data_IF_705795507684
#
_entry.id   IF_705795507684
#
_cell.length_a   1.000
_cell.length_b   1.000
_cell.length_c   1.000
_cell.angle_alpha   90.00
_cell.angle_beta   90.00
_cell.angle_gamma   90.00
#
_symmetry.space_group_name_H-M   'P 1'
#
loop_
_entity.id
_entity.type
_entity.pdbx_description
1 polymer ?
#
# COMPACT_ATOMS: atom_id res chain seq x y z
N UNK A 1 -41.67 10.73 18.59
CA UNK A 1 -41.11 10.60 17.34
C UNK A 1 -41.07 8.68 17.27
N UNK A 2 -41.48 9.33 15.76
CA UNK A 2 -42.70 7.56 14.72
C UNK A 2 -40.91 6.94 14.82
N UNK A 3 -41.29 5.42 14.63
CA UNK A 3 -39.98 4.50 13.58
C UNK A 3 -39.67 5.16 12.46
N UNK A 4 -40.79 5.66 11.71
CA UNK A 4 -40.34 6.29 9.90
C UNK A 4 -39.17 7.63 10.47
N UNK A 5 -39.70 8.51 11.54
CA UNK A 5 -38.14 9.09 11.94
C UNK A 5 -37.15 9.03 12.53
N UNK A 6 -37.18 7.84 13.26
CA UNK A 6 -36.18 7.14 13.14
C UNK A 6 -35.91 6.58 11.98
N UNK A 7 -35.70 6.28 11.21
CA UNK A 7 -35.30 5.51 10.22
C UNK A 7 -34.64 6.36 8.96
N UNK A 8 -35.56 7.53 8.96
CA UNK A 8 -35.19 8.76 7.97
C UNK A 8 -33.78 9.72 8.63
N UNK A 9 -33.70 9.60 9.83
CA UNK A 9 -32.73 10.48 10.61
C UNK A 9 -31.24 9.28 10.58
N UNK A 10 -32.13 7.91 10.69
CA UNK A 10 -30.62 7.37 10.84
C UNK A 10 -30.11 6.71 9.03
N UNK A 11 -30.80 6.84 8.14
CA UNK A 11 -30.61 6.71 6.80
C UNK A 11 -30.10 8.26 6.57
N UNK A 12 -30.31 9.30 7.15
CA UNK A 12 -29.43 10.37 6.89
C UNK A 12 -27.76 10.74 7.52
N UNK A 13 -27.87 10.30 9.25
CA UNK A 13 -26.81 9.86 9.43
C UNK A 13 -25.97 8.84 8.66
N UNK A 14 -26.00 7.82 7.95
CA UNK A 14 -25.34 6.95 7.07
C UNK A 14 -25.05 7.81 5.83
N UNK A 15 -26.27 8.41 5.38
CA UNK A 15 -25.60 9.16 4.01
C UNK A 15 -24.33 10.14 4.36
N UNK A 16 -24.37 10.68 5.16
CA UNK A 16 -23.21 11.91 5.84
C UNK A 16 -21.83 11.02 6.08
N UNK A 17 -21.91 9.79 6.37
CA UNK A 17 -21.10 9.04 6.46
C UNK A 17 -20.04 8.32 5.61
N UNK A 18 -21.30 7.95 4.64
CA UNK A 18 -20.69 7.22 3.27
C UNK A 18 -19.40 7.62 2.66
N UNK A 19 -19.18 9.25 2.93
CA UNK A 19 -17.73 9.77 2.66
C UNK A 19 -16.57 9.03 3.52
N UNK A 20 -16.64 8.33 4.48
CA UNK A 20 -15.68 7.35 5.21
C UNK A 20 -15.79 6.28 5.08
N UNK A 21 -16.54 5.73 4.15
CA UNK A 21 -16.46 4.48 3.76
C UNK A 21 -15.98 4.09 2.90
N UNK A 22 -14.42 3.62 2.59
CA UNK A 22 -13.23 3.68 2.32
C UNK A 22 -13.43 2.43 0.82
N UNK A 23 -14.44 1.48 1.49
CA UNK A 23 -14.16 0.13 0.34
C UNK A 23 -15.85 1.32 -0.26
N UNK A 24 -16.53 1.58 -0.18
CA UNK A 24 -17.65 2.16 -0.85
C UNK A 24 -16.97 3.45 -1.91
N UNK A 25 -16.43 4.09 -1.49
CA UNK A 25 -15.15 5.11 -1.93
C UNK A 25 -14.03 4.21 -3.19
N UNK A 26 -13.49 2.62 -2.83
CA UNK A 26 -13.00 2.22 -3.66
C UNK A 26 -13.56 1.89 -5.06
N UNK A 27 -15.41 1.56 -4.80
CA UNK A 27 -15.85 1.15 -6.18
C UNK A 27 -16.09 2.11 -6.42
N UNK A 28 -16.48 3.21 -6.30
CA UNK A 28 -16.89 4.60 -7.16
C UNK A 28 -15.81 4.91 -8.01
N UNK A 29 -14.61 4.60 -7.51
CA UNK A 29 -13.42 5.15 -8.22
C UNK A 29 -13.48 3.88 -9.44
N UNK A 30 -12.96 2.19 -8.60
CA UNK A 30 -13.06 1.55 -10.07
C UNK A 30 -14.13 1.56 -11.27
N UNK A 31 -15.94 2.26 -10.80
CA UNK A 31 -16.71 2.17 -11.59
C UNK A 31 -16.02 3.47 -12.80
N UNK A 32 -15.29 3.97 -12.38
CA UNK A 32 -14.78 5.33 -12.78
C UNK A 32 -13.99 4.82 -14.42
N UNK A 33 -14.37 3.51 -14.80
CA UNK A 33 -13.57 3.59 -16.57
C UNK A 33 -12.05 3.83 -16.11
N UNK A 34 -11.29 2.65 -15.40
CA UNK A 34 -9.77 2.62 -14.93
C UNK A 34 -9.22 2.46 -16.57
N UNK A 35 -8.45 3.26 -17.30
CA UNK A 35 -8.20 3.19 -18.71
C UNK A 35 -6.94 1.85 -18.65
N UNK A 36 -5.66 1.91 -17.35
CA UNK A 36 -5.09 0.23 -17.71
C UNK A 36 -6.07 -0.84 -17.73
N UNK A 37 -7.26 -0.81 -17.15
CA UNK A 37 -8.18 -2.37 -17.07
C UNK A 37 -8.38 -2.56 -18.54
N UNK A 38 -9.31 -1.52 -19.40
CA UNK A 38 -9.44 -1.42 -20.49
C UNK A 38 -8.26 -1.91 -21.47
N UNK A 39 -7.26 -1.49 -21.83
CA UNK A 39 -6.04 -2.05 -21.96
C UNK A 39 -5.79 -3.24 -21.52
N UNK A 40 -5.42 -3.49 -20.43
CA UNK A 40 -5.64 -5.08 -20.33
C UNK A 40 -6.32 -5.73 -20.89
N UNK A 41 -8.08 -5.78 -21.08
CA UNK A 41 -8.73 -6.79 -21.20
C UNK A 41 -8.65 -6.64 -23.07
N UNK A 42 -8.50 -5.63 -23.67
CA UNK A 42 -8.52 -5.40 -25.08
C UNK A 42 -7.00 -6.40 -24.63
N UNK A 43 -5.90 -5.65 -24.79
CA UNK A 43 -4.65 -6.55 -24.92
C UNK A 43 -4.67 -8.44 -24.77
N UNK A 44 -5.41 -8.87 -23.18
CA UNK A 44 -5.88 -10.18 -23.24
C UNK A 44 -6.52 -10.78 -24.47
N UNK A 45 -8.00 -10.25 -25.10
CA UNK A 45 -8.52 -10.90 -25.88
C UNK A 45 -7.45 -10.79 -27.58
N UNK A 46 -6.81 -9.63 -27.59
CA UNK A 46 -5.87 -9.79 -28.56
C UNK A 46 -4.74 -10.34 -28.99
N UNK A 47 -4.46 -11.22 -27.58
CA UNK A 47 -3.62 -12.71 -27.46
C UNK A 47 -4.12 -13.60 -27.70
N UNK A 48 -6.09 -14.02 -27.51
CA UNK A 48 -6.47 -15.04 -27.32
C UNK A 48 -6.48 -15.42 -29.12
N UNK A 49 -7.12 -14.29 -29.77
CA UNK A 49 -7.52 -13.86 -31.21
C UNK A 49 -6.53 -14.33 -31.54
N UNK A 50 -5.07 -13.89 -31.13
CA UNK A 50 -3.67 -14.54 -31.63
C UNK A 50 -3.11 -15.82 -31.68
N UNK A 51 -3.69 -16.58 -30.41
CA UNK A 51 -3.22 -17.86 -30.18
C UNK A 51 -4.23 -18.72 -31.32
N UNK A 52 -5.59 -18.28 -31.47
CA UNK A 52 -6.73 -18.80 -32.46
C UNK A 52 -6.02 -19.14 -34.09
N UNK A 53 -5.27 -17.68 -34.37
CA UNK A 53 -5.36 -18.01 -35.16
C UNK A 53 -3.37 -18.48 -35.97
N UNK A 54 -3.09 -18.62 -34.92
CA UNK A 54 -1.82 -19.42 -35.11
C UNK A 54 -2.15 -21.08 -34.68
N UNK A 55 -3.19 -21.31 -34.24
CA UNK A 55 -3.38 -22.88 -34.11
C UNK A 55 -4.44 -23.10 -35.63
N UNK A 56 -5.28 -22.04 -35.84
CA UNK A 56 -5.58 -22.01 -37.65
C UNK A 56 -4.49 -22.22 -38.28
N UNK A 57 -3.60 -21.57 -38.43
CA UNK A 57 -2.21 -21.57 -39.22
C UNK A 57 -1.75 -22.87 -39.03
N UNK A 58 -1.31 -23.86 -38.36
CA UNK A 58 -1.27 -25.09 -37.76
C UNK A 58 -2.06 -26.17 -38.14
N UNK A 59 -3.57 -26.26 -38.61
CA UNK A 59 -4.18 -26.66 -39.13
C UNK A 59 -4.46 -26.46 -40.59
N UNK A 60 -4.12 -25.58 -40.94
CA UNK A 60 -4.37 -25.44 -42.46
C UNK A 60 -3.64 -26.27 -43.04
N UNK A 61 -4.28 -26.61 -43.95
CA UNK A 61 -3.55 -27.51 -45.50
C UNK A 61 -3.22 -27.13 -46.12
N UNK A 62 -3.60 -25.49 -46.63
CA UNK A 62 -3.03 -24.96 -47.53
C UNK A 62 -1.70 -24.18 -47.28
N UNK A 63 -0.31 -24.68 -47.94
CA UNK A 63 0.49 -23.89 -47.38
C UNK A 63 1.09 -22.75 -47.73
N UNK A 64 0.77 -22.53 -49.07
CA UNK A 64 0.39 -20.53 -48.85
C UNK A 64 -0.19 -19.95 -47.98
N UNK A 65 -1.78 -19.98 -47.50
CA UNK A 65 -2.17 -19.46 -46.20
C UNK A 65 -2.22 -20.00 -45.02
N UNK A 66 -1.62 -20.96 -44.64
CA UNK A 66 -0.58 -21.01 -43.30
C UNK A 66 0.49 -20.38 -43.15
N UNK A 67 1.42 -20.38 -44.57
CA UNK A 67 2.60 -19.05 -44.51
C UNK A 67 1.92 -17.73 -44.25
N UNK A 68 0.65 -17.07 -45.02
CA UNK A 68 0.15 -15.68 -44.96
C UNK A 68 -0.52 -15.66 -43.93
N UNK A 69 -1.02 -16.72 -42.91
CA UNK A 69 -1.76 -16.48 -41.50
C UNK A 69 -0.85 -16.29 -40.30
N UNK A 70 0.80 -16.86 -40.75
CA UNK A 70 1.61 -17.11 -39.46
C UNK A 70 2.41 -15.62 -39.38
N UNK A 71 1.92 -15.24 -41.19
CA UNK A 71 2.75 -13.80 -41.80
C UNK A 71 1.73 -12.64 -40.56
N UNK A 72 0.39 -12.75 -40.62
CA UNK A 72 -0.25 -11.91 -39.78
C UNK A 72 0.00 -11.87 -38.29
N UNK A 73 0.39 -13.20 -37.65
CA UNK A 73 0.24 -13.78 -36.02
C UNK A 73 1.62 -12.63 -36.05
N UNK A 74 2.63 -12.85 -36.50
CA UNK A 74 3.56 -11.83 -36.22
C UNK A 74 3.39 -10.27 -35.96
N UNK A 75 2.65 -10.13 -36.73
CA UNK A 75 2.48 -8.55 -37.27
C UNK A 75 1.81 -8.36 -36.10
N UNK A 76 0.38 -9.35 -35.47
CA UNK A 76 -0.32 -9.04 -34.45
C UNK A 76 0.33 -9.60 -33.22
N UNK A 77 1.35 -9.98 -32.80
CA UNK A 77 2.59 -10.16 -31.89
C UNK A 77 2.89 -8.74 -31.70
N UNK A 78 3.63 -8.18 -32.78
CA UNK A 78 4.44 -7.03 -32.86
C UNK A 78 3.79 -5.46 -32.04
N UNK A 79 2.29 -5.80 -32.60
CA UNK A 79 0.99 -4.84 -31.95
C UNK A 79 1.17 -5.14 -30.65
N UNK A 80 0.68 -6.14 -30.17
CA UNK A 80 0.89 -6.79 -28.32
C UNK A 80 2.10 -6.26 -28.10
N UNK A 81 3.09 -6.33 -28.53
CA UNK A 81 4.21 -5.61 -27.85
C UNK A 81 4.49 -3.78 -27.77
N UNK A 82 4.12 -3.46 -28.40
CA UNK A 82 3.77 -1.83 -28.13
C UNK A 82 2.56 -1.57 -27.59
N UNK A 83 1.33 -2.24 -27.56
CA UNK A 83 0.33 -2.07 -26.76
C UNK A 83 0.67 -2.35 -25.02
N UNK A 84 1.81 -4.02 -24.61
CA UNK A 84 1.87 -4.39 -23.52
C UNK A 84 2.95 -2.69 -23.04
N UNK A 85 3.49 -2.24 -23.62
CA UNK A 85 4.93 -1.11 -23.44
C UNK A 85 4.02 0.15 -23.37
N UNK A 86 3.00 0.28 -23.63
CA UNK A 86 1.67 1.22 -23.61
C UNK A 86 0.98 1.05 -21.64
N UNK A 87 0.87 -0.42 -21.46
CA UNK A 87 0.36 -1.07 -20.46
C UNK A 87 1.10 -0.19 -19.51
N UNK A 88 2.58 -0.85 -19.67
CA UNK A 88 3.30 -0.62 -18.22
C UNK A 88 3.82 0.61 -18.09
N UNK A 89 3.87 1.91 -18.91
CA UNK A 89 3.40 3.18 -18.70
C UNK A 89 2.09 3.34 -17.77
N UNK A 90 1.30 3.13 -17.67
CA UNK A 90 0.18 3.12 -17.20
C UNK A 90 -0.12 2.38 -15.76
N UNK A 91 0.69 1.09 -16.00
CA UNK A 91 1.07 0.47 -14.69
C UNK A 91 1.86 1.60 -13.14
N UNK A 92 2.90 2.27 -13.69
CA UNK A 92 3.54 3.19 -13.34
C UNK A 92 3.33 4.21 -13.13
N UNK A 93 2.04 5.00 -13.31
CA UNK A 93 1.44 6.03 -13.21
C UNK A 93 0.71 6.01 -11.87
N UNK A 94 1.43 7.03 -10.68
CA UNK A 94 0.96 6.89 -9.60
C UNK A 94 -0.37 7.70 -9.92
N UNK A 95 -1.82 7.21 -9.63
CA UNK A 95 -3.29 7.77 -9.59
C UNK A 95 -3.62 8.30 -8.05
N UNK A 96 -4.22 9.37 -8.11
CA UNK A 96 -4.77 9.93 -6.75
C UNK A 96 -5.99 8.82 -6.34
N UNK A 97 -5.68 7.66 -5.09
CA UNK A 97 -6.71 6.93 -4.57
C UNK A 97 -5.57 5.41 -4.93
N UNK A 98 -5.28 4.91 -5.69
CA UNK A 98 -4.40 3.60 -6.24
C UNK A 98 -3.46 3.69 -4.44
N UNK A 99 -3.87 2.00 -3.83
CA UNK A 99 -2.75 1.60 -2.86
C UNK A 99 -1.42 1.21 -3.77
N UNK A 100 -0.43 1.72 -2.50
CA UNK A 100 1.00 0.72 -3.00
C UNK A 100 0.87 -1.03 -3.44
N UNK A 101 -0.20 -1.66 -2.98
CA UNK A 101 -0.22 -2.99 -3.11
C UNK A 101 -0.94 -3.15 -4.67
N UNK A 102 -1.91 -2.19 -4.97
CA UNK A 102 -2.59 -1.90 -6.16
C UNK A 102 -1.51 -2.10 -7.42
N UNK A 103 -0.65 -0.73 -7.08
CA UNK A 103 0.27 -0.66 -7.91
C UNK A 103 1.47 -1.79 -8.05
N UNK A 104 1.92 -2.38 -6.87
CA UNK A 104 2.27 -3.89 -7.43
C UNK A 104 1.51 -4.70 -8.04
N UNK A 105 0.30 -5.20 -7.72
CA UNK A 105 -0.30 -6.20 -8.39
C UNK A 105 -0.78 -6.02 -9.92
N UNK A 106 -0.66 -4.79 -10.42
CA UNK A 106 -0.69 -4.25 -11.69
C UNK A 106 0.36 -4.46 -12.45
N UNK A 107 1.86 -4.02 -11.70
CA UNK A 107 2.99 -4.46 -12.15
C UNK A 107 3.26 -5.82 -12.58
N UNK A 108 3.04 -7.24 -11.60
CA UNK A 108 3.08 -8.28 -11.69
C UNK A 108 2.25 -8.89 -12.73
N UNK A 109 0.47 -8.29 -13.05
CA UNK A 109 0.03 -8.51 -13.93
C UNK A 109 0.71 -7.99 -15.50
N UNK A 110 1.14 -6.81 -15.29
CA UNK A 110 2.05 -6.47 -16.82
C UNK A 110 3.04 -7.68 -16.98
N UNK A 111 4.06 -8.20 -15.94
CA UNK A 111 4.66 -9.15 -16.08
C UNK A 111 4.63 -10.32 -16.65
N UNK A 112 3.59 -10.82 -16.61
CA UNK A 112 2.29 -12.21 -16.82
C UNK A 112 2.62 -11.59 -18.11
N UNK A 113 1.85 -10.72 -18.51
CA UNK A 113 1.06 -10.60 -19.52
C UNK A 113 2.28 -10.26 -20.85
N UNK A 114 3.93 -9.88 -20.61
CA UNK A 114 4.79 -9.88 -21.14
C UNK A 114 5.26 -11.12 -21.61
N UNK A 115 5.15 -11.74 -20.40
CA UNK A 115 5.20 -13.19 -20.27
C UNK A 115 5.00 -14.46 -21.39
N UNK A 116 3.50 -14.17 -21.25
CA UNK A 116 2.63 -14.93 -22.36
C UNK A 116 2.24 -14.04 -23.61
N UNK A 117 2.83 -13.17 -23.86
CA UNK A 117 3.36 -12.22 -25.36
C UNK A 117 4.49 -12.84 -25.82
N UNK A 118 5.62 -13.19 -25.27
CA UNK A 118 6.97 -13.37 -25.31
C UNK A 118 6.76 -14.96 -25.80
N UNK A 119 5.86 -16.10 -24.99
CA UNK A 119 5.83 -17.23 -25.38
C UNK A 119 4.53 -17.77 -27.02
N UNK A 120 4.15 -17.02 -27.17
CA UNK A 120 3.70 -17.00 -28.87
C UNK A 120 4.69 -17.06 -29.73
N UNK A 121 4.80 -18.49 -30.50
CA UNK A 121 5.88 -18.86 -31.19
C UNK A 121 5.82 -18.21 -32.22
N UNK A 122 6.91 -17.44 -32.53
CA UNK A 122 7.47 -16.93 -33.57
C UNK A 122 8.11 -17.86 -34.94
N UNK A 123 7.65 -17.87 -35.81
CA UNK A 123 8.27 -18.88 -36.77
C UNK A 123 9.24 -18.25 -37.59
N UNK A 124 10.18 -17.88 -36.82
CA UNK A 124 11.35 -17.37 -37.07
C UNK A 124 12.74 -18.36 -37.25
N UNK A 125 12.69 -19.51 -37.31
CA UNK A 125 13.56 -20.88 -37.20
C UNK A 125 13.65 -21.41 -38.55
N UNK A 126 12.97 -20.80 -39.59
CA UNK A 126 12.84 -21.83 -40.57
C UNK A 126 13.44 -20.52 -42.18
N UNK A 127 14.07 -19.70 -42.37
CA UNK A 127 14.82 -19.87 -43.27
C UNK A 127 16.00 -18.85 -43.34
N UNK A 128 17.20 -19.42 -43.16
CA UNK A 128 18.43 -19.43 -43.58
C UNK A 128 18.72 -19.88 -44.76
N UNK A 129 17.85 -19.62 -46.25
CA UNK A 129 19.32 -20.02 -47.68
C UNK A 129 18.39 -18.82 -48.30
N UNK A 130 19.90 -17.84 -49.22
CA UNK A 130 19.99 -17.57 -50.57
C UNK A 130 19.10 -16.87 -51.15
N UNK A 131 19.47 -15.36 -51.24
CA UNK A 131 18.91 -14.63 -51.56
C UNK A 131 18.56 -12.79 -51.46
N UNK A 132 19.81 -12.34 -51.76
CA UNK A 132 20.02 -10.73 -52.11
C UNK A 132 19.07 -9.74 -51.09
N UNK A 133 19.66 -9.52 -50.13
CA UNK A 133 19.39 -7.96 -49.32
C UNK A 133 20.33 -7.35 -49.13
N UNK A 134 21.47 -7.42 -49.06
CA UNK A 134 22.49 -6.90 -48.31
C UNK A 134 22.30 -5.47 -48.39
N UNK A 135 21.96 -4.69 -47.30
CA UNK A 135 21.43 -3.25 -47.30
C UNK A 135 20.56 -2.68 -46.01
N UNK A 136 19.91 -3.82 -45.51
CA UNK A 136 18.59 -2.76 -44.98
C UNK A 136 18.66 -3.96 -43.70
N UNK A 137 19.64 -5.20 -43.34
CA UNK A 137 19.74 -5.40 -41.66
C UNK A 137 20.25 -4.84 -40.78
N UNK A 138 21.08 -3.99 -41.42
CA UNK A 138 22.10 -3.05 -40.33
C UNK A 138 21.46 -2.10 -39.34
N UNK A 139 20.23 -1.35 -40.22
CA UNK A 139 19.96 -0.52 -39.85
C UNK A 139 18.60 -0.53 -38.52
N UNK A 140 18.20 -1.49 -38.83
CA UNK A 140 17.03 -2.61 -38.06
C UNK A 140 18.15 -2.82 -36.72
N UNK A 141 19.26 -3.71 -36.80
CA UNK A 141 19.42 -4.28 -35.44
C UNK A 141 20.14 -3.00 -34.53
N UNK A 142 20.52 -1.98 -35.44
CA UNK A 142 20.78 -0.35 -34.56
C UNK A 142 19.71 -0.05 -34.10
N UNK A 143 18.77 0.26 -34.51
CA UNK A 143 17.63 0.99 -33.83
C UNK A 143 17.22 -0.09 -32.25
N UNK A 144 16.95 -1.48 -32.67
CA UNK A 144 16.82 -2.05 -31.54
C UNK A 144 17.18 -2.37 -30.16
N UNK A 145 18.76 -1.86 -30.98
CA UNK A 145 19.86 -1.80 -29.69
C UNK A 145 20.21 -0.39 -29.19
N UNK A 146 19.53 0.27 -29.90
CA UNK A 146 19.50 2.00 -28.87
C UNK A 146 17.82 1.80 -28.21
N UNK A 147 17.02 1.81 -28.43
CA UNK A 147 15.92 1.45 -28.06
C UNK A 147 15.97 0.36 -26.39
N UNK A 148 17.51 -0.86 -26.61
CA UNK A 148 17.73 -1.21 -25.05
C UNK A 148 18.32 -0.29 -24.56
N UNK A 149 19.49 0.18 -24.94
CA UNK A 149 20.77 1.07 -24.28
C UNK A 149 19.41 2.17 -23.76
N UNK A 150 18.59 2.81 -24.34
CA UNK A 150 17.80 4.19 -23.69
C UNK A 150 16.53 3.11 -22.45
N UNK A 151 16.65 2.34 -23.04
CA UNK A 151 15.67 1.81 -21.59
C UNK A 151 16.72 1.11 -19.88
N UNK A 152 18.23 0.59 -20.94
CA UNK A 152 19.23 0.19 -19.60
C UNK A 152 19.33 1.95 -19.13
N UNK A 153 19.85 2.78 -19.78
CA UNK A 153 20.05 3.79 -18.98
C UNK A 153 18.80 4.98 -17.79
N UNK A 154 17.56 4.06 -18.45
CA UNK A 154 16.65 4.80 -17.55
C UNK A 154 16.71 4.07 -16.48
N UNK A 155 16.73 2.58 -16.13
CA UNK A 155 17.15 1.52 -15.42
C UNK A 155 18.64 2.09 -14.37
N UNK A 156 19.38 2.60 -15.21
CA UNK A 156 20.47 2.65 -14.59
C UNK A 156 20.35 4.22 -13.62
N UNK A 157 19.77 5.32 -14.13
CA UNK A 157 19.29 6.23 -13.01
C UNK A 157 18.53 5.90 -12.43
N UNK A 158 17.40 4.96 -12.60
CA UNK A 158 16.64 4.63 -11.73
C UNK A 158 17.22 4.08 -10.47
N UNK A 159 18.26 2.93 -10.55
CA UNK A 159 19.08 2.49 -9.76
C UNK A 159 19.89 3.12 -9.10
N UNK A 160 20.65 4.29 -9.88
CA UNK A 160 21.41 5.56 -9.05
C UNK A 160 20.42 6.37 -7.88
N UNK A 161 19.28 6.63 -8.01
CA UNK A 161 18.43 7.43 -7.08
C UNK A 161 18.20 6.76 -6.61
N UNK A 162 17.64 5.75 -6.59
CA UNK A 162 17.11 4.41 -5.39
C UNK A 162 18.75 4.09 -4.40
N UNK A 163 19.80 3.72 -5.22
CA UNK A 163 20.94 3.69 -4.20
C UNK A 163 21.49 4.99 -3.98
N UNK A 164 21.04 6.09 -4.06
CA UNK A 164 21.37 7.57 -3.47
C UNK A 164 20.01 7.68 -2.32
N UNK A 165 18.88 7.38 -2.34
CA UNK A 165 18.41 7.65 -1.14
C UNK A 165 18.29 5.95 -0.42
N UNK A 166 18.79 5.33 -0.57
CA UNK A 166 19.35 4.11 0.56
C UNK A 166 20.55 4.27 1.22
N UNK A 167 21.81 5.33 0.35
CA UNK A 167 22.91 5.81 1.35
C UNK A 167 22.00 6.84 2.48
N UNK A 168 21.48 7.87 1.26
CA UNK A 168 20.26 9.05 2.07
C UNK A 168 20.11 8.58 3.63
N UNK A 169 19.01 7.71 3.51
CA UNK A 169 18.21 6.36 4.55
C UNK A 169 19.02 6.19 5.72
N UNK A 170 20.25 5.44 5.26
CA UNK A 170 21.56 4.50 5.97
C UNK A 170 21.64 5.87 6.98
N UNK A 171 22.68 6.90 6.10
CA UNK A 171 23.02 8.46 6.82
C UNK A 171 21.66 8.76 7.80
N UNK A 172 20.62 8.93 7.60
CA UNK A 172 19.54 9.22 8.35
C UNK A 172 19.56 8.40 9.56
N UNK A 173 19.32 6.97 9.16
CA UNK A 173 19.60 5.58 10.58
C UNK A 173 20.61 6.27 11.51
N UNK A 174 21.75 6.56 10.90
CA UNK A 174 22.74 6.74 11.66
C UNK A 174 23.03 7.76 12.53
N UNK A 175 22.40 8.98 12.00
CA UNK A 175 22.20 10.50 12.75
C UNK A 175 20.91 10.03 13.67
N UNK A 176 19.95 9.09 14.22
CA UNK A 176 18.69 8.96 14.91
C UNK A 176 19.67 8.28 15.99
N UNK A 177 20.88 7.25 15.64
CA UNK A 177 20.96 6.81 16.90
C UNK A 177 21.55 7.49 18.20
N UNK A 178 21.86 8.46 18.09
CA UNK A 178 22.24 9.25 18.97
C UNK A 178 21.36 10.38 19.90
N UNK A 179 20.03 10.42 18.72
CA UNK A 179 18.85 11.44 19.57
C UNK A 179 18.13 9.87 20.35
N UNK A 180 17.86 8.71 19.88
CA UNK A 180 17.57 7.97 20.22
C UNK A 180 18.43 7.42 22.30
N UNK A 181 19.39 8.38 22.15
CA UNK A 181 20.42 7.83 23.54
C UNK A 181 19.74 8.91 24.42
N UNK A 182 19.67 10.11 23.43
CA UNK A 182 19.18 11.65 24.06
C UNK A 182 17.82 11.31 24.84
N UNK A 183 17.15 10.90 24.17
CA UNK A 183 15.52 10.69 24.52
C UNK A 183 15.80 9.60 25.49
N UNK A 184 16.04 8.76 25.67
CA UNK A 184 16.32 7.58 26.97
C UNK A 184 16.92 8.20 28.02
N UNK A 185 18.15 9.16 27.93
CA UNK A 185 18.44 9.35 29.15
C UNK A 185 17.36 10.80 29.42
N UNK A 186 16.48 11.51 28.47
CA UNK A 186 15.50 12.94 29.13
C UNK A 186 14.53 11.42 29.57
N UNK A 187 14.11 10.39 29.30
CA UNK A 187 13.20 9.85 29.57
C UNK A 187 13.51 9.23 31.66
N UNK A 188 14.22 8.75 31.64
CA UNK A 188 15.03 8.10 32.98
C UNK A 188 15.19 9.40 33.55
N UNK A 189 15.87 10.44 33.04
CA UNK A 189 15.24 12.16 34.14
C UNK A 189 14.18 12.35 34.41
N UNK A 190 13.52 12.41 33.28
CA UNK A 190 11.88 12.68 33.82
C UNK A 190 11.08 11.65 34.84
N UNK A 191 11.19 10.83 34.85
CA UNK A 191 11.20 9.70 35.48
C UNK A 191 11.42 9.56 37.07
N UNK A 192 12.41 9.80 36.90
CA UNK A 192 13.39 10.38 38.89
C UNK A 192 12.92 11.53 38.86
N UNK A 193 12.43 12.77 38.05
CA UNK A 193 12.04 13.99 38.81
C UNK A 193 10.56 13.75 39.03
N UNK A 194 9.79 12.86 38.71
CA UNK A 194 8.32 12.16 38.97
C UNK A 194 8.52 11.48 40.45
N UNK A 195 9.30 10.92 40.58
CA UNK A 195 9.62 9.50 41.40
C UNK A 195 9.06 10.38 42.79
N UNK A 196 10.63 11.51 42.79
CA UNK A 196 10.87 12.45 43.82
C UNK A 196 9.98 13.57 44.06
N UNK A 197 8.99 14.08 42.91
CA UNK A 197 7.78 15.03 43.33
C UNK A 197 7.03 14.12 43.97
N UNK A 198 6.58 12.84 43.36
CA UNK A 198 5.85 12.15 44.20
C UNK A 198 6.10 11.67 45.57
N UNK A 199 7.26 11.63 45.59
CA UNK A 199 8.16 11.27 47.72
C UNK A 199 7.89 12.49 48.63
N UNK A 200 8.13 14.03 47.77
CA UNK A 200 7.95 14.90 47.94
C UNK A 200 6.50 15.35 48.57
N UNK A 201 5.39 15.16 47.91
CA UNK A 201 4.25 15.07 47.86
C UNK A 201 3.69 14.25 48.36
N UNK A 202 3.80 13.54 48.86
CA UNK A 202 3.40 12.17 49.70
C UNK A 202 3.93 12.67 51.37
N UNK A 203 5.47 13.03 51.37
CA UNK A 203 5.80 13.71 52.41
C UNK A 203 4.82 14.58 53.01
N UNK A 204 5.21 16.02 52.17
CA UNK A 204 3.89 17.23 52.87
C UNK A 204 2.52 16.86 53.30
N UNK A 205 2.10 15.31 52.61
CA UNK A 205 0.71 14.98 52.69
C UNK A 205 1.17 14.21 54.34
N UNK A 206 1.82 13.26 54.18
CA UNK A 206 1.96 13.20 55.74
C UNK A 206 2.32 14.01 57.00
N UNK A 207 3.04 15.39 56.42
CA UNK A 207 3.50 15.74 57.20
C UNK A 207 1.98 16.89 57.99
N UNK A 208 1.01 17.05 56.56
CA UNK A 208 -0.49 17.83 56.71
C UNK A 208 -1.83 16.75 57.73
N UNK A 209 -1.37 15.90 57.22
CA UNK A 209 -2.13 14.94 57.88
C UNK A 209 -1.31 14.42 59.56
N UNK A 210 -0.65 14.55 59.64
CA UNK A 210 -0.03 14.43 61.65
C UNK A 210 0.06 15.92 62.40
N UNK A 211 0.60 16.84 61.20
CA UNK A 211 0.32 18.50 62.16
C UNK A 211 -0.98 18.46 62.35
N UNK A 212 -1.89 18.05 62.09
CA UNK A 212 -3.07 17.71 62.49
C UNK A 212 -4.14 19.18 62.17
N UNK A 213 -3.40 19.83 61.34
CA UNK A 213 -4.29 20.82 60.36
C UNK A 213 -5.62 20.29 59.16
N UNK A 214 -6.11 18.68 59.55
CA UNK A 214 -7.18 18.27 59.17
C UNK A 214 -8.10 19.30 59.65
N UNK A 215 -8.63 19.85 57.93
CA UNK A 215 -9.88 20.90 57.64
C UNK A 215 -10.93 20.59 58.71
N UNK A 216 -11.15 20.94 59.88
CA UNK A 216 -12.64 21.03 60.31
C UNK A 216 -13.47 21.54 59.25
N UNK A 217 -14.19 20.31 58.91
CA UNK A 217 -15.21 20.42 58.39
C UNK A 217 -16.10 20.76 59.43
N UNK A 218 -16.54 21.86 59.62
CA UNK A 218 -17.93 22.21 59.95
C UNK A 218 -18.75 21.99 59.47
N UNK A 219 -19.30 20.66 59.40
CA UNK A 219 -20.56 20.51 59.15
C UNK A 219 -21.86 21.17 60.14
N UNK A 220 -22.02 22.17 59.71
CA UNK A 220 -23.09 22.94 60.53
C UNK A 220 -24.59 21.52 60.55
N UNK A 221 -25.00 21.71 61.89
CA UNK A 221 -26.44 21.23 61.69
C UNK A 221 -27.21 21.65 60.99
N UNK A 222 -27.47 20.60 59.90
CA UNK A 222 -28.30 20.55 58.80
C UNK A 222 -29.06 18.88 59.36
N UNK A 223 -30.16 19.22 60.24
CA UNK A 223 -31.02 18.51 60.37
C UNK A 223 -31.80 17.92 59.04
N UNK A 224 -31.35 16.53 58.75
CA UNK A 224 -32.61 16.10 57.39
C UNK A 224 -31.79 14.48 57.28
N UNK A 225 -32.67 13.35 58.14
CA UNK A 225 -32.66 12.65 57.39
C UNK A 225 -32.67 12.34 56.25
N UNK A 226 -31.75 11.10 55.77
CA UNK A 226 -32.76 10.02 54.96
C UNK A 226 -31.42 9.45 54.50
N UNK A 227 -31.03 8.12 54.68
CA UNK A 227 -30.95 6.53 54.09
C UNK A 227 -29.85 6.73 53.08
N UNK A 228 -28.41 6.70 53.10
CA UNK A 228 -27.93 5.06 53.12
C UNK A 228 -26.93 4.97 52.87
N UNK A 229 -25.50 4.89 53.54
CA UNK A 229 -24.35 3.98 53.09
C UNK A 229 -24.59 2.95 52.30
N UNK A 230 -24.20 2.20 51.43
CA UNK A 230 -23.55 0.71 51.58
C UNK A 230 -22.07 0.65 52.27
N UNK A 231 -22.38 -0.56 53.13
CA UNK A 231 -21.07 -0.60 54.22
C UNK A 231 -20.45 -1.33 52.59
N UNK A 232 -18.93 -1.61 52.84
CA UNK A 232 -18.19 -2.87 52.56
C UNK A 232 -16.79 -2.75 53.89
N UNK A 233 -16.97 -3.45 54.57
CA UNK A 233 -16.68 -4.11 55.43
C UNK A 233 -14.98 -4.35 55.16
N UNK A 234 -13.91 -3.93 56.04
CA UNK A 234 -12.93 -4.92 56.38
C UNK A 234 -12.65 -4.48 58.22
N UNK A 235 -13.08 -5.22 58.93
CA UNK A 235 -12.97 -5.47 60.33
C UNK A 235 -11.65 -6.08 61.00
N UNK A 236 -10.81 -5.14 61.72
CA UNK A 236 -10.35 -5.84 62.65
C UNK A 236 -9.35 -6.33 63.33
N UNK A 237 -8.19 -6.44 63.43
CA UNK A 237 -7.65 -6.73 64.94
C UNK A 237 -5.95 -6.54 64.65
N UNK A 238 -6.28 -5.47 66.30
CA UNK A 238 -5.68 -5.41 67.41
C UNK A 238 -4.45 -5.62 67.54
N UNK A 239 -3.31 -4.53 67.93
CA UNK A 239 -2.12 -4.62 68.64
C UNK A 239 -2.66 -5.06 70.36
N UNK A 240 -1.88 -5.60 71.22
CA UNK A 240 -0.86 -4.85 71.57
C UNK A 240 0.52 -5.24 72.47
N UNK A 241 1.07 -4.18 72.39
CA UNK A 241 2.23 -3.22 73.61
C UNK A 241 3.49 -4.52 74.36
N UNK A 242 4.17 -4.00 74.33
CA UNK A 242 5.57 -3.48 75.20
C UNK A 242 6.02 -4.58 75.96
N UNK A 243 7.00 -5.49 76.27
CA UNK A 243 8.11 -5.09 77.16
C UNK A 243 9.14 -6.00 76.72
#
# INVERSE_FOLDING_TARGET
MSVIDILTRVDSICKKYDKYDVEKQKDLNAAGSDAFIHLYSAIESDIDTTLEKWEAALNEKNRAAAVAMRAEVRRSKAKLVEEVAKLQKLSLKKVKGQSKEELLARNDLVIALTERVQAIPDASTASKQAGSSVGQGLARKSHSIQHQDEGLDIISQGLNTLKNMANDMNEELDRQVPLIDEIDEKVDRATSDLKNTNVRLKDTLTQFVSSGHGLEFSSGDGNGDDHRRPQFSLGNSLHPRCH
#
